data_IF_064239958027
#
_entry.id   IF_064239958027
#
_cell.length_a   1.000
_cell.length_b   1.000
_cell.length_c   1.000
_cell.angle_alpha   90.00
_cell.angle_beta   90.00
_cell.angle_gamma   90.00
#
_symmetry.space_group_name_H-M   'P 1'
#
loop_
_entity.id
_entity.type
_entity.pdbx_description
1 polymer ?
#
# COMPACT_ATOMS: atom_id res chain seq x y z
N UNK A 1 -22.25 7.40 -18.02
CA UNK A 1 -22.44 6.83 -16.89
C UNK A 1 -21.42 6.63 -16.25
N UNK A 2 -20.62 6.11 -17.11
CA UNK A 2 -19.70 5.30 -16.05
C UNK A 2 -18.31 6.53 -16.22
N UNK A 3 -18.18 7.31 -16.65
CA UNK A 3 -17.05 8.44 -16.36
C UNK A 3 -17.77 9.31 -15.22
N UNK A 4 -19.08 9.91 -15.29
CA UNK A 4 -19.60 10.21 -13.45
C UNK A 4 -19.32 9.23 -12.33
N UNK A 5 -19.16 7.91 -12.63
CA UNK A 5 -19.11 7.21 -11.39
C UNK A 5 -17.26 7.36 -11.15
N UNK A 6 -16.41 7.07 -12.24
CA UNK A 6 -14.86 7.23 -12.16
C UNK A 6 -14.33 8.53 -11.44
N UNK A 7 -14.84 9.71 -11.72
CA UNK A 7 -14.95 11.02 -11.25
C UNK A 7 -15.46 11.04 -9.77
N UNK A 8 -16.69 10.49 -9.23
CA UNK A 8 -17.17 10.73 -8.12
C UNK A 8 -16.32 9.80 -7.14
N UNK A 9 -15.53 8.63 -7.29
CA UNK A 9 -14.54 8.03 -6.99
C UNK A 9 -13.48 8.65 -6.30
N UNK A 10 -12.95 8.80 -7.90
CA UNK A 10 -11.75 9.99 -7.57
C UNK A 10 -11.92 11.27 -6.54
N UNK A 11 -13.03 11.81 -6.59
CA UNK A 11 -13.39 13.13 -5.40
C UNK A 11 -13.57 12.67 -3.92
N UNK A 12 -14.12 11.27 -3.62
CA UNK A 12 -14.54 10.98 -2.42
C UNK A 12 -13.15 10.55 -2.04
N UNK A 13 -12.32 10.12 -3.21
CA UNK A 13 -10.85 9.64 -2.62
C UNK A 13 -9.71 10.22 -2.08
N UNK A 14 -9.71 12.16 -3.35
CA UNK A 14 -9.31 13.11 -2.56
C UNK A 14 -9.79 13.79 -1.22
N UNK A 15 -11.33 13.21 -1.42
CA UNK A 15 -12.15 14.03 0.13
C UNK A 15 -11.29 13.57 1.58
N UNK A 16 -11.30 12.06 1.38
CA UNK A 16 -10.70 11.18 2.20
C UNK A 16 -9.54 11.46 2.74
N UNK A 17 -8.94 12.06 1.65
CA UNK A 17 -7.24 11.97 1.58
C UNK A 17 -6.98 13.27 2.21
N UNK A 18 -7.80 14.52 1.95
CA UNK A 18 -7.62 15.35 2.96
C UNK A 18 -8.39 15.53 3.99
N UNK A 19 -9.31 15.02 4.49
CA UNK A 19 -9.88 14.56 5.52
C UNK A 19 -8.96 14.08 6.64
N UNK A 20 -7.96 12.98 6.10
CA UNK A 20 -7.00 12.48 6.75
C UNK A 20 -5.89 13.26 7.22
N UNK A 21 -5.35 14.23 6.01
CA UNK A 21 -4.16 14.94 5.94
C UNK A 21 -4.79 16.59 7.05
N UNK A 22 -6.06 16.77 7.23
CA UNK A 22 -6.66 18.08 7.63
C UNK A 22 -6.80 17.28 9.13
N UNK A 23 -7.32 16.16 9.48
CA UNK A 23 -7.94 15.54 10.50
C UNK A 23 -7.51 14.88 11.50
N UNK A 24 -6.24 15.16 11.98
CA UNK A 24 -5.99 13.97 12.89
C UNK A 24 -7.07 13.54 14.20
N UNK A 25 -7.69 12.47 13.69
CA UNK A 25 -8.60 11.18 14.89
C UNK A 25 -7.42 10.94 15.48
N UNK A 26 -7.68 11.14 16.92
CA UNK A 26 -6.71 10.30 17.85
C UNK A 26 -7.32 8.93 18.02
N UNK A 27 -6.32 8.11 17.33
CA UNK A 27 -6.20 6.53 17.61
C UNK A 27 -5.68 6.56 18.49
N UNK A 28 -5.63 6.14 19.79
CA UNK A 28 -5.07 6.09 21.11
C UNK A 28 -3.62 4.84 20.56
N UNK A 29 -3.71 3.89 19.73
CA UNK A 29 -2.95 3.41 19.51
C UNK A 29 -1.52 4.15 18.80
N UNK A 30 -2.06 5.08 18.45
CA UNK A 30 -1.02 6.06 17.23
C UNK A 30 -0.85 7.32 18.23
N UNK A 31 -1.26 7.91 19.40
CA UNK A 31 -0.80 8.41 20.41
C UNK A 31 0.40 7.99 21.05
N UNK A 32 0.37 7.07 21.46
CA UNK A 32 1.88 6.17 21.89
C UNK A 32 2.96 6.07 20.84
N UNK A 33 2.69 6.61 19.30
CA UNK A 33 3.60 6.12 18.29
C UNK A 33 4.42 6.97 17.80
N UNK A 34 3.74 8.50 18.18
CA UNK A 34 4.43 9.62 18.07
C UNK A 34 3.92 10.97 18.31
N UNK A 35 5.32 11.53 19.16
CA UNK A 35 4.97 13.20 19.50
C UNK A 35 5.60 13.99 18.34
N UNK A 36 4.99 13.53 16.92
CA UNK A 36 5.55 13.78 15.87
C UNK A 36 4.25 13.49 15.04
N UNK A 37 3.10 14.19 14.78
CA UNK A 37 2.01 14.51 13.90
C UNK A 37 2.18 14.02 12.68
N UNK A 38 3.25 13.92 12.35
CA UNK A 38 3.93 13.89 10.41
C UNK A 38 4.08 12.12 10.50
N UNK A 39 4.05 11.27 11.70
CA UNK A 39 4.47 9.77 11.64
C UNK A 39 3.26 8.97 11.76
N UNK A 40 2.39 9.24 12.29
CA UNK A 40 0.79 9.43 12.54
C UNK A 40 -0.05 9.90 10.84
N UNK A 41 0.18 10.36 10.26
CA UNK A 41 -0.56 10.91 9.15
C UNK A 41 0.46 10.44 8.13
N UNK A 42 1.72 9.93 8.24
CA UNK A 42 2.22 8.72 7.33
C UNK A 42 1.49 7.23 7.07
N UNK A 43 1.89 7.08 8.12
CA UNK A 43 0.66 5.62 9.18
C UNK A 43 -0.88 5.40 8.17
N UNK A 44 -1.61 6.57 8.54
CA UNK A 44 -3.06 7.08 8.10
C UNK A 44 -2.67 6.66 6.70
N UNK A 45 -2.12 7.12 5.42
CA UNK A 45 -2.10 7.23 4.58
C UNK A 45 -1.09 5.83 3.70
N UNK A 46 -0.65 5.22 4.39
CA UNK A 46 -0.26 3.71 4.33
C UNK A 46 -1.17 2.44 4.22
N UNK A 47 -1.55 3.00 5.53
CA UNK A 47 -3.09 1.90 5.66
C UNK A 47 -4.46 2.48 4.83
N UNK A 48 -4.55 3.65 4.14
CA UNK A 48 -5.79 3.94 3.60
C UNK A 48 -5.17 2.91 1.74
N UNK A 49 -3.82 3.55 1.55
CA UNK A 49 -3.48 3.16 0.42
C UNK A 49 -3.29 1.44 0.02
N UNK A 50 -2.70 0.72 1.26
CA UNK A 50 -3.07 -0.32 1.24
C UNK A 50 -4.78 -1.01 1.69
N UNK A 51 -5.31 -0.84 2.03
CA UNK A 51 -7.23 -1.09 1.41
C UNK A 51 -7.54 -0.87 0.32
N UNK A 52 -6.85 0.29 -0.49
CA UNK A 52 -7.41 0.36 -1.96
C UNK A 52 -6.71 -0.81 -2.99
N UNK A 53 -5.36 -1.17 -2.54
CA UNK A 53 -4.44 -1.92 -3.38
C UNK A 53 -5.25 -3.25 -2.54
N UNK A 54 -5.75 -4.04 -1.78
CA UNK A 54 -6.62 -4.69 -1.44
C UNK A 54 -8.15 -4.94 -2.14
N UNK A 55 -8.76 -3.82 -2.04
CA UNK A 55 -9.55 -3.63 -3.24
C UNK A 55 -9.70 -3.79 -4.44
N UNK A 56 -8.66 -3.34 -5.21
CA UNK A 56 -8.16 -3.81 -6.38
C UNK A 56 -7.86 -4.89 -6.92
N UNK A 57 -7.26 -5.53 -5.75
CA UNK A 57 -7.10 -7.15 -5.85
C UNK A 57 -8.17 -7.89 -5.66
N UNK A 58 -9.05 -7.58 -5.36
CA UNK A 58 -10.34 -8.58 -5.10
C UNK A 58 -11.08 -8.44 -6.27
N UNK A 59 -11.23 -6.67 -6.91
CA UNK A 59 -12.21 -6.42 -7.56
C UNK A 59 -11.43 -6.37 -9.42
N UNK A 60 -9.99 -6.38 -9.44
CA UNK A 60 -9.19 -6.26 -10.96
C UNK A 60 -9.88 -7.18 -11.77
N UNK A 61 -10.00 -6.33 -12.75
CA UNK A 61 -10.99 -7.29 -14.37
C UNK A 61 -9.72 -8.09 -14.88
N UNK A 62 -8.50 -8.02 -14.78
CA UNK A 62 -7.27 -8.82 -15.16
C UNK A 62 -6.11 -9.12 -14.15
N UNK A 63 -6.18 -10.76 -14.38
CA UNK A 63 -4.96 -10.94 -14.18
C UNK A 63 -3.81 -9.75 -13.14
N UNK A 64 -3.39 -9.51 -14.78
CA UNK A 64 -2.41 -8.70 -14.69
C UNK A 64 -2.63 -7.19 -13.97
N UNK A 65 -3.28 -6.73 -13.55
CA UNK A 65 -4.27 -5.73 -12.45
C UNK A 65 -4.10 -5.92 -11.19
N UNK A 66 -4.37 -7.57 -10.70
CA UNK A 66 -4.03 -8.15 -9.46
C UNK A 66 -2.88 -8.03 -8.94
N UNK A 67 -2.23 -8.58 -10.07
CA UNK A 67 -0.39 -8.65 -9.89
C UNK A 67 0.31 -7.17 -10.03
N UNK A 68 -0.23 -6.50 -10.37
CA UNK A 68 0.06 -5.07 -10.16
C UNK A 68 -0.33 -4.94 -8.92
N UNK A 69 -1.55 -5.19 -7.89
CA UNK A 69 -2.01 -4.56 -7.14
C UNK A 69 -0.94 -4.94 -5.70
N UNK A 70 -0.78 -6.37 -5.76
CA UNK A 70 -0.05 -7.32 -4.76
C UNK A 70 1.53 -6.81 -5.26
N UNK A 71 2.05 -6.49 -6.15
CA UNK A 71 3.31 -5.88 -5.79
C UNK A 71 3.55 -3.90 -5.30
N UNK A 72 2.23 -3.39 -5.38
CA UNK A 72 2.55 -2.23 -4.74
C UNK A 72 1.96 -2.37 -3.03
N UNK A 73 1.44 -3.25 -3.16
CA UNK A 73 0.90 -3.51 -1.90
C UNK A 73 2.36 -4.61 -0.73
N UNK A 74 3.41 -5.09 -1.99
CA UNK A 74 4.43 -5.09 -0.74
C UNK A 74 5.30 -3.78 -0.83
N UNK A 75 5.27 -2.61 -1.71
CA UNK A 75 6.27 -1.77 -1.47
C UNK A 75 5.09 -1.19 0.15
N UNK A 76 3.94 -0.70 0.17
CA UNK A 76 3.34 -0.62 0.98
C UNK A 76 3.96 -1.20 2.27
N UNK A 77 3.88 -2.43 2.42
CA UNK A 77 4.13 -3.14 4.08
C UNK A 77 5.84 -2.63 4.24
N UNK A 78 6.67 -2.40 3.29
CA UNK A 78 8.19 -2.13 3.50
C UNK A 78 7.72 -0.61 4.23
N UNK A 79 7.26 0.41 3.24
CA UNK A 79 7.24 1.68 4.10
C UNK A 79 6.48 1.53 4.98
N UNK A 80 5.64 1.13 5.42
CA UNK A 80 5.09 0.79 7.15
C UNK A 80 6.04 0.20 8.05
N UNK A 81 6.83 -0.49 7.52
CA UNK A 81 8.09 -0.77 8.49
C UNK A 81 8.78 -0.40 8.99
N UNK A 82 9.33 0.66 7.58
CA UNK A 82 10.48 1.85 7.94
C UNK A 82 9.94 3.13 8.78
N UNK A 83 8.56 3.09 8.43
CA UNK A 83 7.79 4.26 9.25
C UNK A 83 7.41 3.60 10.87
N UNK A 84 7.11 2.45 10.91
CA UNK A 84 7.66 1.75 12.24
C UNK A 84 8.73 1.57 12.87
N UNK A 85 9.45 1.74 12.05
CA UNK A 85 11.10 1.51 12.73
C UNK A 85 11.59 3.15 13.11
N UNK A 86 11.09 4.01 12.32
CA UNK A 86 11.97 5.32 13.02
C UNK A 86 11.06 5.77 13.67
N UNK A 87 9.66 5.14 14.37
CA UNK A 87 9.04 5.44 15.66
C UNK A 87 9.36 5.21 16.35
N UNK A 88 9.28 3.76 16.51
CA UNK A 88 9.81 2.48 17.42
C UNK A 88 11.20 2.82 18.09
N UNK A 89 11.95 3.12 17.27
CA UNK A 89 13.81 3.19 17.31
C UNK A 89 14.13 1.78 17.67
N UNK A 90 13.82 0.76 16.71
CA UNK A 90 13.74 -0.18 16.75
C UNK A 90 14.36 -1.10 15.71
N UNK A 91 15.26 -2.01 15.23
CA UNK A 91 15.94 -2.37 14.37
C UNK A 91 14.68 -3.61 13.36
N UNK A 92 14.67 -4.38 14.07
CA UNK A 92 13.13 -5.60 13.83
C UNK A 92 12.45 -4.93 12.34
N UNK A 93 11.64 -3.82 12.68
CA UNK A 93 11.06 -4.00 11.51
C UNK A 93 11.74 -3.10 10.51
N UNK A 94 12.85 -2.81 10.15
CA UNK A 94 13.94 -2.82 9.00
C UNK A 94 14.27 -4.40 8.32
N UNK A 95 14.67 -5.15 9.03
CA UNK A 95 14.94 -6.87 8.93
C UNK A 95 13.76 -7.18 8.35
N UNK A 96 12.03 -7.01 8.70
CA UNK A 96 10.64 -7.31 8.39
C UNK A 96 10.65 -6.91 6.45
N UNK A 97 10.46 -5.42 6.59
CA UNK A 97 10.84 -4.79 5.68
C UNK A 97 12.03 -5.12 4.13
N UNK A 98 13.35 -5.65 4.78
CA UNK A 98 14.34 -5.89 3.71
C UNK A 98 13.86 -7.34 3.24
N UNK A 99 13.36 -8.26 4.43
CA UNK A 99 12.64 -9.78 3.96
C UNK A 99 12.22 -9.42 2.76
N UNK A 100 10.79 -8.44 2.82
CA UNK A 100 9.73 -8.39 2.60
C UNK A 100 10.05 -8.15 1.56
N UNK A 101 10.95 -7.07 0.81
CA UNK A 101 11.37 -6.43 -0.15
C UNK A 101 11.64 -7.33 -0.82
N UNK A 102 12.64 -8.43 -0.29
CA UNK A 102 13.67 -9.48 -1.40
C UNK A 102 12.43 -10.66 -1.94
N UNK A 103 11.52 -10.71 -1.02
CA UNK A 103 10.02 -11.43 -1.48
C UNK A 103 9.36 -11.12 -2.41
N UNK A 104 9.39 -10.27 -2.79
CA UNK A 104 8.12 -8.95 -3.83
C UNK A 104 9.15 -8.62 -4.86
N UNK A 105 10.80 -8.44 -4.67
CA UNK A 105 11.65 -9.05 -5.97
C UNK A 105 11.59 -10.11 -6.54
N UNK A 106 11.46 -11.47 -5.73
CA UNK A 106 11.39 -12.59 -6.77
C UNK A 106 9.96 -12.96 -7.02
N UNK A 107 9.36 -12.62 -6.39
CA UNK A 107 7.57 -12.99 -6.84
C UNK A 107 7.54 -12.30 -8.14
N UNK A 108 7.98 -10.31 -8.34
CA UNK A 108 8.00 -9.86 -9.66
C UNK A 108 8.79 -10.75 -10.69
N UNK A 109 10.02 -11.08 -10.37
CA UNK A 109 10.74 -11.99 -11.70
C UNK A 109 9.96 -12.86 -11.96
N UNK A 110 9.74 -14.18 -11.13
CA UNK A 110 8.30 -15.20 -11.21
C UNK A 110 7.44 -14.75 -12.24
N UNK A 111 6.34 -13.91 -11.83
CA UNK A 111 5.44 -13.85 -12.63
C UNK A 111 5.80 -13.17 -14.10
N UNK A 112 6.96 -11.95 -14.46
CA UNK A 112 7.49 -11.78 -15.34
C UNK A 112 8.26 -12.98 -16.45
N UNK A 113 8.29 -13.97 -15.93
CA UNK A 113 8.56 -15.63 -16.56
C UNK A 113 7.64 -15.97 -16.78
N UNK A 114 6.54 -16.09 -16.03
CA UNK A 114 5.31 -16.76 -16.50
C UNK A 114 4.63 -16.02 -17.63
N UNK A 115 4.41 -14.63 -17.59
CA UNK A 115 3.72 -13.54 -18.54
C UNK A 115 4.97 -14.35 -19.98
N UNK A 116 6.15 -14.24 -19.76
CA UNK A 116 7.12 -14.20 -20.92
C UNK A 116 6.56 -15.65 -21.47
N UNK A 117 6.43 -16.63 -20.92
CA UNK A 117 6.10 -18.26 -21.28
C UNK A 117 4.77 -18.94 -22.14
N UNK A 118 3.62 -17.92 -21.65
CA UNK A 118 2.38 -18.25 -22.10
C UNK A 118 2.60 -17.19 -23.18
N UNK A 119 2.93 -16.17 -23.72
CA UNK A 119 3.03 -15.37 -24.73
C UNK A 119 3.68 -16.69 -25.70
N UNK A 120 4.68 -17.48 -25.69
CA UNK A 120 5.16 -18.07 -26.59
C UNK A 120 4.53 -19.36 -27.22
N UNK A 121 3.31 -19.80 -26.33
CA UNK A 121 2.57 -20.81 -26.31
C UNK A 121 1.32 -20.24 -27.03
N UNK A 122 1.15 -19.01 -27.27
CA UNK A 122 -0.52 -18.76 -28.22
C UNK A 122 0.14 -18.27 -29.54
#
# INVERSE_FOLDING_TARGET
MRAARWALGGVVLLAVLALIVFRTYPVEFLENVSDSGFAARALYIVLLSALLCLFRIARGPTSADRIMAIDILGILIVGFCAIMAAVTDTGWYLDIGIAWALQSFIASLAFSKYLERRRFDA
#
